data_IF_832223333532
#
_entry.id   IF_832223333532
#
_cell.length_a   1.000
_cell.length_b   1.000
_cell.length_c   1.000
_cell.angle_alpha   90.00
_cell.angle_beta   90.00
_cell.angle_gamma   90.00
#
_symmetry.space_group_name_H-M   'P 1'
#
loop_
_entity.id
_entity.type
_entity.pdbx_description
1 polymer ?
#
# COMPACT_ATOMS: atom_id res chain seq x y z
N UNK A 1 -5.58 5.86 -14.22
CA UNK A 1 -4.00 5.68 -13.97
C UNK A 1 -3.27 4.64 -13.22
N UNK A 2 -2.19 3.82 -13.68
CA UNK A 2 -1.45 3.24 -12.97
C UNK A 2 -0.14 3.60 -13.15
N UNK A 3 0.47 3.97 -11.43
CA UNK A 3 1.73 4.51 -11.25
C UNK A 3 2.69 3.97 -10.78
N UNK A 4 3.71 3.05 -11.78
CA UNK A 4 5.13 2.67 -10.89
C UNK A 4 6.09 2.58 -11.04
N UNK A 5 7.27 2.18 -10.20
CA UNK A 5 8.50 2.03 -10.46
C UNK A 5 9.03 1.89 -8.46
N UNK A 6 10.35 1.90 -8.80
CA UNK A 6 11.31 1.36 -7.37
C UNK A 6 10.55 2.43 -6.05
N UNK A 7 11.48 1.70 -4.45
CA UNK A 7 10.61 2.92 -3.66
C UNK A 7 11.05 3.76 -3.14
N UNK A 8 10.82 4.98 -2.96
CA UNK A 8 11.31 6.58 -2.36
C UNK A 8 10.93 7.27 -3.75
N UNK A 9 10.39 7.03 -4.99
CA UNK A 9 9.81 7.54 -6.41
C UNK A 9 8.98 8.58 -6.17
N UNK A 10 8.51 9.07 -5.08
CA UNK A 10 7.61 10.16 -5.13
C UNK A 10 5.97 9.57 -5.62
N UNK A 11 5.54 8.17 -5.51
CA UNK A 11 4.54 7.92 -6.42
C UNK A 11 3.35 8.33 -5.42
N UNK A 12 3.67 7.89 -4.19
CA UNK A 12 2.59 8.46 -2.70
C UNK A 12 2.22 10.34 -2.83
N UNK A 13 3.64 10.58 -3.01
CA UNK A 13 3.19 12.61 -3.17
C UNK A 13 2.41 12.75 -4.36
N UNK A 14 2.51 11.89 -5.86
CA UNK A 14 2.38 12.18 -6.44
C UNK A 14 0.23 12.30 -6.58
N UNK A 15 0.31 10.37 -5.95
CA UNK A 15 -1.15 10.10 -5.42
C UNK A 15 -1.72 11.01 -4.37
N UNK A 16 -0.94 11.50 -3.69
CA UNK A 16 -1.30 12.99 -2.56
C UNK A 16 -1.79 13.87 -3.56
N UNK A 17 -1.59 14.63 -4.24
CA UNK A 17 -1.53 16.00 -4.98
C UNK A 17 -3.02 15.60 -5.79
N UNK A 18 -2.99 14.07 -6.97
CA UNK A 18 -3.77 13.87 -7.18
C UNK A 18 -5.43 14.24 -6.41
N UNK A 19 -5.42 13.22 -5.57
CA UNK A 19 -6.26 13.17 -4.35
C UNK A 19 -7.10 14.11 -4.09
N UNK A 20 -6.27 15.07 -3.68
CA UNK A 20 -6.05 16.54 -3.06
C UNK A 20 -6.55 17.42 -4.26
N UNK A 21 -6.13 17.50 -5.39
CA UNK A 21 -6.41 18.30 -6.64
C UNK A 21 -8.35 18.13 -7.36
N UNK A 22 -8.65 16.26 -6.86
CA UNK A 22 -9.90 16.45 -7.36
C UNK A 22 -10.73 17.25 -6.92
N UNK A 23 -12.00 17.88 -7.73
CA UNK A 23 -13.15 18.07 -6.85
C UNK A 23 -14.22 16.88 -6.89
N UNK A 24 -15.16 17.48 -5.72
CA UNK A 24 -15.92 16.87 -4.96
C UNK A 24 -15.46 15.66 -3.53
N UNK A 25 -16.08 14.60 -3.31
CA UNK A 25 -16.02 14.10 -2.48
C UNK A 25 -16.41 13.15 -2.51
N UNK A 26 -16.29 12.31 -3.59
CA UNK A 26 -17.37 11.05 -3.95
C UNK A 26 -15.42 10.56 -4.88
N UNK A 27 -14.54 10.24 -3.77
CA UNK A 27 -13.02 9.82 -4.23
C UNK A 27 -13.14 8.87 -3.08
N UNK A 28 -12.25 8.08 -2.47
CA UNK A 28 -11.62 7.31 -1.98
C UNK A 28 -10.22 6.77 -2.14
N UNK A 29 -9.55 7.02 -1.08
CA UNK A 29 -8.50 6.64 -1.09
C UNK A 29 -8.18 5.94 0.03
N UNK A 30 -7.28 4.54 -0.24
CA UNK A 30 -6.95 3.58 0.46
C UNK A 30 -6.05 2.77 0.13
N UNK A 31 -5.47 2.01 1.27
CA UNK A 31 -4.13 1.00 0.90
C UNK A 31 -4.63 -0.49 0.31
N UNK A 32 -4.40 -0.77 -0.56
CA UNK A 32 -4.97 -1.93 -1.78
C UNK A 32 -5.27 -3.33 -0.45
N UNK A 33 -4.88 -3.06 0.42
CA UNK A 33 -4.68 -4.54 1.72
C UNK A 33 -5.92 -4.57 2.53
N UNK A 34 -6.46 -3.12 2.48
CA UNK A 34 -7.38 -2.75 3.31
C UNK A 34 -8.60 -2.93 2.52
N UNK A 35 -8.45 -1.96 1.27
CA UNK A 35 -9.82 -2.69 0.21
C UNK A 35 -9.95 -4.37 -0.02
N UNK A 36 -9.27 -5.08 0.12
CA UNK A 36 -9.21 -6.75 0.03
C UNK A 36 -9.80 -7.09 0.91
N UNK A 37 -9.52 -6.63 2.39
CA UNK A 37 -9.80 -7.34 3.55
C UNK A 37 -11.59 -6.62 3.49
N UNK A 38 -12.11 -5.31 3.05
CA UNK A 38 -13.58 -5.13 3.47
C UNK A 38 -14.00 -6.01 2.31
N UNK A 39 -13.21 -6.03 1.43
CA UNK A 39 -13.96 -7.32 0.28
C UNK A 39 -14.74 -8.37 0.42
N UNK A 40 -13.45 -9.00 1.30
CA UNK A 40 -13.86 -10.38 2.21
C UNK A 40 -14.53 -10.17 3.12
N UNK A 41 -14.75 -9.16 4.15
CA UNK A 41 -15.80 -9.03 4.95
C UNK A 41 -17.15 -8.89 4.03
N UNK A 42 -17.31 -8.22 3.19
CA UNK A 42 -18.43 -8.25 2.52
C UNK A 42 -18.95 -9.64 1.65
N UNK A 43 -17.98 -10.19 0.82
CA UNK A 43 -18.27 -11.58 0.49
C UNK A 43 -18.62 -12.48 1.39
N UNK A 44 -18.00 -12.53 2.93
CA UNK A 44 -18.64 -13.37 3.57
C UNK A 44 -19.84 -12.99 4.43
N UNK A 45 -20.39 -11.80 4.03
CA UNK A 45 -21.81 -11.14 4.40
C UNK A 45 -22.72 -11.66 3.49
N UNK A 46 -22.12 -11.56 2.75
CA UNK A 46 -23.43 -12.17 1.34
C UNK A 46 -23.19 -13.36 0.86
N UNK A 47 -22.67 -14.48 1.47
CA UNK A 47 -22.53 -15.87 1.43
C UNK A 47 -23.84 -16.42 0.96
N UNK A 48 -24.11 -17.21 -0.14
CA UNK A 48 -25.28 -17.99 -0.85
C UNK A 48 -25.76 -16.76 -1.70
N UNK A 49 -25.51 -15.59 -1.78
CA UNK A 49 -26.21 -15.14 -2.79
C UNK A 49 -25.83 -15.05 -3.92
N UNK A 50 -26.22 -14.89 -5.23
CA UNK A 50 -25.54 -15.08 -6.56
C UNK A 50 -25.04 -13.77 -6.97
N UNK A 51 -23.80 -13.64 -7.71
CA UNK A 51 -22.79 -12.76 -8.03
C UNK A 51 -22.55 -12.43 -7.01
N UNK A 52 -21.80 -12.51 -5.80
CA UNK A 52 -21.83 -11.36 -4.42
C UNK A 52 -20.93 -9.90 -4.49
N UNK A 53 -20.10 -10.40 -6.05
CA UNK A 53 -19.36 -9.17 -6.47
C UNK A 53 -19.59 -8.09 -7.06
N UNK A 54 -20.54 -8.41 -7.72
CA UNK A 54 -21.39 -7.12 -8.43
C UNK A 54 -22.06 -6.51 -7.75
N UNK A 55 -22.91 -7.28 -6.35
CA UNK A 55 -23.02 -6.20 -5.24
C UNK A 55 -22.55 -5.53 -4.40
N UNK A 56 -21.19 -6.23 -4.06
CA UNK A 56 -20.23 -5.28 -3.86
C UNK A 56 -19.66 -4.13 -4.53
N UNK A 57 -19.83 -4.63 -5.97
CA UNK A 57 -19.18 -3.18 -6.46
C UNK A 57 -20.30 -1.82 -6.68
N UNK A 58 -21.67 -2.45 -6.46
CA UNK A 58 -22.56 -1.26 -6.41
C UNK A 58 -22.88 -0.65 -5.23
N UNK A 59 -22.06 -1.25 -3.95
CA UNK A 59 -22.05 -0.61 -2.98
C UNK A 59 -20.97 0.28 -3.38
N UNK A 60 -19.95 0.17 -3.42
CA UNK A 60 -18.56 0.95 -3.93
C UNK A 60 -19.01 1.75 -4.41
N UNK A 61 -19.75 1.96 -5.87
CA UNK A 61 -20.36 2.71 -6.22
C UNK A 61 -21.37 3.40 -5.81
N UNK A 62 -22.06 3.32 -4.80
CA UNK A 62 -22.96 4.41 -4.32
C UNK A 62 -21.77 4.67 -3.62
N UNK A 63 -21.07 4.70 -2.87
CA UNK A 63 -19.97 5.81 -1.99
C UNK A 63 -18.76 6.91 -2.56
N UNK A 64 -18.71 5.92 -3.92
CA UNK A 64 -17.29 6.71 -4.58
C UNK A 64 -17.30 6.80 -6.45
N UNK A 65 -16.35 7.29 -6.91
CA UNK A 65 -16.72 7.88 -8.37
C UNK A 65 -15.47 7.50 -9.16
N UNK A 66 -13.98 7.74 -7.62
CA UNK A 66 -12.96 7.42 -7.81
C UNK A 66 -12.47 6.59 -6.66
N UNK A 67 -11.50 5.63 -7.02
CA UNK A 67 -10.90 4.57 -6.27
C UNK A 67 -9.10 5.39 -6.23
N UNK A 68 -8.59 5.26 -5.21
CA UNK A 68 -7.17 5.88 -5.19
C UNK A 68 -6.77 4.54 -4.67
N UNK A 69 -5.92 3.74 -4.64
CA UNK A 69 -4.85 2.92 -4.74
C UNK A 69 -4.08 3.11 -4.09
N UNK A 70 -3.24 2.90 -2.88
CA UNK A 70 -2.12 3.25 -2.70
C UNK A 70 -0.93 1.53 -2.33
N UNK A 71 0.03 1.06 -2.87
CA UNK A 71 0.91 -0.06 -2.74
C UNK A 71 -0.34 -1.62 -3.15
N UNK A 72 -0.55 -0.61 -4.44
CA UNK A 72 -1.32 -1.90 -5.12
C UNK A 72 -0.17 -3.45 -5.60
N UNK A 73 -0.21 -4.09 -4.70
CA UNK A 73 0.34 -5.34 -4.59
C UNK A 73 -1.05 -6.64 -4.30
N UNK A 74 -0.22 -7.74 -5.01
CA UNK A 74 -1.25 -8.59 -4.80
C UNK A 74 0.07 -9.83 -4.32
N UNK A 75 -0.07 -10.37 -3.68
CA UNK A 75 0.70 -11.89 -3.38
C UNK A 75 -0.11 -13.08 -2.54
N UNK A 76 -1.19 -13.20 -2.85
CA UNK A 76 -2.20 -14.11 -2.37
C UNK A 76 -2.74 -14.38 -3.30
N UNK A 77 -3.45 -15.84 -3.31
CA UNK A 77 -3.79 -16.18 -4.59
C UNK A 77 -5.66 -16.22 -4.11
N UNK A 78 -6.47 -15.85 -2.99
CA UNK A 78 -7.52 -15.31 -3.02
C UNK A 78 -7.87 -14.04 -3.22
N UNK A 79 -7.00 -13.48 -3.28
CA UNK A 79 -7.16 -11.75 -4.04
C UNK A 79 -7.12 -12.01 -5.47
N UNK A 80 -6.00 -12.91 -5.49
CA UNK A 80 -5.81 -12.78 -7.25
C UNK A 80 -6.78 -13.06 -7.94
N UNK A 81 -7.75 -14.38 -7.36
CA UNK A 81 -9.00 -15.11 -7.90
C UNK A 81 -9.99 -14.02 -8.08
N UNK A 82 -10.26 -13.01 -7.11
CA UNK A 82 -11.70 -12.39 -6.80
C UNK A 82 -11.16 -11.00 -7.44
N UNK A 83 -9.47 -10.61 -7.71
CA UNK A 83 -10.15 -9.01 -8.18
C UNK A 83 -9.84 -8.81 -10.07
N UNK A 84 -9.79 -9.82 -10.41
CA UNK A 84 -10.61 -9.39 -11.80
C UNK A 84 -11.84 -9.76 -12.33
N UNK A 85 -12.74 -10.31 -11.36
CA UNK A 85 -14.02 -10.07 -11.24
C UNK A 85 -14.47 -8.71 -11.07
N UNK A 86 -13.73 -8.77 -9.56
CA UNK A 86 -14.43 -7.40 -9.03
C UNK A 86 -13.91 -5.79 -9.69
N UNK A 87 -12.55 -5.84 -10.24
CA UNK A 87 -12.50 -4.58 -11.10
C UNK A 87 -13.21 -4.69 -12.23
N UNK A 88 -13.34 -5.73 -13.41
CA UNK A 88 -14.47 -5.73 -13.89
C UNK A 88 -15.69 -5.50 -13.73
N UNK A 89 -16.45 -5.09 -12.51
CA UNK A 89 -17.44 -5.01 -12.75
C UNK A 89 -17.79 -3.51 -11.87
N UNK A 90 -16.32 -2.94 -11.48
CA UNK A 90 -16.30 -1.54 -10.70
C UNK A 90 -16.32 -0.86 -11.94
N UNK A 91 -15.20 -1.04 -12.97
CA UNK A 91 -15.15 -0.42 -14.57
C UNK A 91 -16.11 -0.70 -15.20
N UNK A 92 -17.22 -1.47 -15.24
CA UNK A 92 -18.51 -1.76 -15.55
C UNK A 92 -19.92 -0.59 -15.18
N UNK A 93 -19.29 -0.19 -14.07
CA UNK A 93 -20.26 0.99 -13.09
C UNK A 93 -19.30 2.33 -13.21
N UNK A 94 -18.59 2.61 -14.51
CA UNK A 94 -17.82 3.64 -14.41
C UNK A 94 -17.10 4.40 -12.87
N UNK A 95 -16.60 3.80 -12.40
CA UNK A 95 -15.51 3.56 -11.43
C UNK A 95 -14.02 4.25 -11.83
N UNK A 96 -14.01 5.22 -11.37
CA UNK A 96 -12.02 5.71 -12.32
C UNK A 96 -11.27 5.20 -10.92
N UNK A 97 -10.15 4.39 -11.61
CA UNK A 97 -8.97 3.74 -10.70
C UNK A 97 -7.94 4.86 -11.25
N UNK A 98 -7.11 5.00 -9.99
CA UNK A 98 -5.96 5.71 -9.84
C UNK A 98 -5.22 4.80 -9.08
N UNK A 99 -4.02 4.27 -8.89
CA UNK A 99 -2.94 3.27 -8.37
C UNK A 99 -1.82 3.33 -8.67
N UNK A 100 -0.94 3.31 -7.55
CA UNK A 100 0.38 3.21 -7.16
C UNK A 100 0.74 2.41 -6.59
N UNK A 101 1.79 0.99 -7.40
CA UNK A 101 2.26 0.42 -6.87
C UNK A 101 4.18 0.26 -7.26
N UNK A 102 4.96 -0.75 -6.04
CA UNK A 102 6.31 -1.12 -6.85
C UNK A 102 6.52 -1.78 -8.14
N UNK A 103 5.15 -2.81 -8.73
CA UNK A 103 5.42 -3.44 -9.88
C UNK A 103 4.72 -3.23 -10.73
N UNK A 104 5.31 -3.29 -12.04
CA UNK A 104 4.67 -3.06 -13.54
C UNK A 104 3.17 -4.34 -13.74
N UNK A 105 2.07 -3.52 -14.27
CA UNK A 105 1.04 -4.56 -14.27
C UNK A 105 1.53 -6.10 -14.81
N UNK A 106 2.03 -6.24 -15.65
CA UNK A 106 2.52 -7.33 -16.50
C UNK A 106 3.59 -8.28 -14.86
N UNK A 107 4.03 -8.02 -14.43
CA UNK A 107 4.55 -9.14 -13.17
C UNK A 107 4.11 -8.63 -11.76
N UNK A 108 2.88 -8.41 -11.92
CA UNK A 108 1.97 -8.22 -10.59
C UNK A 108 1.47 -9.72 -10.48
N UNK A 109 1.61 -10.72 -8.92
CA UNK A 109 1.42 -11.67 -8.72
C UNK A 109 2.09 -12.57 -9.70
N UNK A 110 3.30 -12.39 -10.45
CA UNK A 110 4.51 -13.24 -10.98
C UNK A 110 4.59 -14.19 -10.17
N UNK A 111 4.91 -15.43 -10.94
CA UNK A 111 4.59 -16.81 -10.50
C UNK A 111 3.99 -17.17 -9.12
N UNK A 112 2.77 -16.65 -8.97
CA UNK A 112 1.84 -16.52 -7.79
C UNK A 112 0.78 -18.29 -8.66
N UNK A 113 0.39 -18.97 -7.73
CA UNK A 113 -0.37 -20.35 -7.99
C UNK A 113 -1.63 -19.77 -9.03
N UNK A 114 -1.57 -20.88 -9.90
CA UNK A 114 -2.70 -20.30 -10.87
C UNK A 114 -3.18 -19.01 -11.69
N UNK A 115 -1.85 -18.32 -11.51
CA UNK A 115 -2.03 -17.17 -12.03
C UNK A 115 -2.45 -16.89 -13.81
N UNK A 116 -3.06 -17.86 -14.47
CA UNK A 116 -3.42 -17.80 -15.93
C UNK A 116 -4.93 -16.87 -15.21
N UNK A 117 -5.79 -17.21 -14.18
CA UNK A 117 -7.02 -16.79 -13.91
C UNK A 117 -6.56 -15.13 -13.09
N UNK A 118 -5.11 -15.37 -13.01
CA UNK A 118 -5.09 -13.16 -12.65
C UNK A 118 -4.87 -12.42 -14.00
N UNK A 119 -4.77 -13.41 -14.93
CA UNK A 119 -4.39 -12.50 -16.20
C UNK A 119 -5.11 -11.39 -16.64
N UNK A 120 -6.79 -12.03 -16.69
CA UNK A 120 -8.01 -10.97 -16.43
C UNK A 120 -8.07 -9.27 -15.80
N UNK A 121 -7.14 -9.40 -14.68
CA UNK A 121 -7.15 -8.17 -14.06
C UNK A 121 -5.94 -7.67 -14.81
N UNK A 122 -5.00 -8.14 -15.08
CA UNK A 122 -4.14 -7.53 -15.57
C UNK A 122 -4.28 -6.61 -17.28
N UNK A 123 -5.14 -7.33 -17.68
CA UNK A 123 -5.46 -7.14 -18.83
C UNK A 123 -6.84 -6.19 -18.36
N UNK A 124 -7.62 -6.22 -17.66
CA UNK A 124 -8.63 -4.91 -17.15
C UNK A 124 -8.36 -3.46 -16.69
N UNK A 125 -7.00 -3.93 -15.79
CA UNK A 125 -5.88 -2.63 -15.57
C UNK A 125 -5.26 -1.79 -16.65
N UNK A 126 -4.71 -2.54 -17.79
CA UNK A 126 -4.16 -2.41 -18.97
C UNK A 126 -5.36 -1.51 -20.08
N UNK A 127 -6.22 -2.14 -19.69
CA UNK A 127 -7.73 -1.62 -20.75
C UNK A 127 -8.10 -0.20 -20.17
N UNK A 128 -8.23 -0.07 -18.96
CA UNK A 128 -8.71 0.77 -18.29
C UNK A 128 -7.80 2.27 -17.45
N UNK A 129 -6.85 1.30 -17.43
CA UNK A 129 -5.88 2.84 -17.18
C UNK A 129 -4.12 2.56 -17.84
N UNK A 130 -4.24 4.22 -17.95
CA UNK A 130 -3.12 4.76 -19.06
C UNK A 130 -1.80 4.11 -17.89
N UNK A 131 -0.79 3.18 -18.09
CA UNK A 131 0.74 2.90 -17.31
C UNK A 131 1.55 3.82 -17.53
N UNK A 132 1.58 4.57 -15.97
CA UNK A 132 3.13 5.38 -16.09
C UNK A 132 4.21 4.75 -15.31
N UNK A 133 5.25 4.96 -15.86
CA UNK A 133 6.43 4.54 -14.96
C UNK A 133 7.22 6.32 -14.72
N UNK A 134 7.08 5.64 -13.14
CA UNK A 134 7.66 7.21 -12.10
C UNK A 134 8.94 7.02 -11.84
N UNK A 135 9.65 6.01 -12.27
CA UNK A 135 11.28 5.89 -12.00
C UNK A 135 12.17 6.19 -12.81
N UNK A 136 12.21 7.73 -12.04
CA UNK A 136 13.49 8.61 -12.46
C UNK A 136 14.95 8.34 -12.07
N UNK A 137 14.91 7.50 -11.37
CA UNK A 137 16.58 6.74 -10.97
C UNK A 137 16.60 7.85 -9.50
N UNK A 138 16.19 8.96 -8.88
CA UNK A 138 16.12 9.42 -8.05
C UNK A 138 15.19 8.99 -6.77
N UNK A 139 16.19 8.34 -5.66
CA UNK A 139 15.18 8.24 -4.50
C UNK A 139 15.40 9.64 -3.71
N UNK A 140 13.79 9.90 -3.50
CA UNK A 140 13.79 11.12 -3.21
C UNK A 140 13.82 11.06 -1.05
N UNK A 141 13.73 9.65 -0.94
CA UNK A 141 13.55 9.53 0.55
C UNK A 141 15.39 9.26 1.36
N UNK A 142 15.90 8.91 0.01
CA UNK A 142 17.29 8.74 0.31
C UNK A 142 18.18 9.96 0.46
N UNK A 143 17.74 11.22 -0.34
CA UNK A 143 18.08 12.87 -0.23
C UNK A 143 18.46 13.22 1.64
N UNK A 144 17.05 12.84 2.07
CA UNK A 144 17.44 12.80 3.91
C UNK A 144 18.66 12.02 4.70
N UNK A 145 18.60 10.89 3.69
CA UNK A 145 19.19 9.94 4.88
C UNK A 145 20.68 9.69 3.59
N UNK A 146 21.31 10.17 2.91
CA UNK A 146 22.55 9.44 1.90
C UNK A 146 23.64 9.91 2.83
N UNK A 147 23.55 11.07 3.91
CA UNK A 147 24.52 11.41 4.71
C UNK A 147 24.37 10.63 5.68
N UNK A 148 23.80 9.60 6.14
CA UNK A 148 23.81 8.51 6.90
C UNK A 148 24.34 7.12 7.02
N UNK A 149 24.99 6.23 7.56
CA UNK A 149 25.64 5.27 7.52
C UNK A 149 24.56 4.65 8.07
N UNK A 150 23.31 4.19 6.76
CA UNK A 150 22.46 3.40 7.56
C UNK A 150 22.09 2.12 8.06
N UNK A 151 23.40 1.30 7.71
CA UNK A 151 23.63 0.07 8.52
C UNK A 151 25.31 -0.24 9.45
N UNK A 152 24.04 -0.02 10.76
CA UNK A 152 25.34 -0.11 11.81
C UNK A 152 26.18 -1.36 12.39
N UNK A 153 27.03 -1.39 12.36
CA UNK A 153 27.68 -2.76 12.72
C UNK A 153 29.29 -2.35 13.02
N UNK A 154 29.76 -3.11 14.16
CA UNK A 154 29.66 -3.50 15.14
C UNK A 154 28.68 -3.13 16.21
N UNK A 155 27.63 -3.80 16.67
CA UNK A 155 27.07 -2.99 18.11
C UNK A 155 28.04 -2.68 19.22
N UNK A 156 28.32 -1.40 19.30
CA UNK A 156 28.89 -1.22 20.17
C UNK A 156 28.42 0.93 21.08
N UNK A 157 29.14 1.50 21.85
CA UNK A 157 28.51 2.39 22.31
C UNK A 157 28.74 3.65 20.52
N UNK A 158 29.99 3.52 20.11
CA UNK A 158 29.65 4.39 18.81
C UNK A 158 28.84 4.50 17.94
N UNK A 159 28.32 3.12 17.69
CA UNK A 159 27.02 2.74 16.98
C UNK A 159 26.01 3.00 17.46
N UNK A 160 25.55 3.28 18.68
CA UNK A 160 24.69 3.40 19.20
C UNK A 160 24.18 5.06 19.27
N UNK A 161 25.69 5.79 19.66
CA UNK A 161 25.56 7.25 19.53
C UNK A 161 25.14 7.86 18.19
N UNK A 162 25.59 6.74 17.17
CA UNK A 162 25.14 7.22 15.91
C UNK A 162 23.70 6.88 15.14
N UNK A 163 22.95 5.94 15.75
CA UNK A 163 21.19 5.65 15.84
C UNK A 163 20.94 6.72 16.49
N UNK A 164 21.00 6.95 17.97
CA UNK A 164 20.31 8.00 18.84
C UNK A 164 20.25 9.45 17.42
N UNK A 165 21.37 9.78 17.20
CA UNK A 165 21.16 10.81 15.86
C UNK A 165 20.28 10.51 14.64
N UNK A 166 20.68 9.55 14.55
CA UNK A 166 19.57 8.71 13.16
C UNK A 166 18.31 9.36 13.57
N UNK A 167 17.80 8.97 15.13
CA UNK A 167 16.31 8.93 15.18
C UNK A 167 16.16 10.17 15.72
N UNK A 168 16.74 11.16 16.63
CA UNK A 168 16.60 12.66 16.58
C UNK A 168 16.75 13.09 15.21
N UNK A 169 17.63 12.97 14.24
CA UNK A 169 16.97 13.80 12.80
C UNK A 169 15.28 13.33 12.32
N UNK A 170 15.31 11.91 12.32
CA UNK A 170 13.92 11.54 12.05
C UNK A 170 12.81 11.71 12.25
N UNK A 171 12.69 11.77 13.86
CA UNK A 171 11.99 11.89 14.91
C UNK A 171 11.54 13.04 15.61
N UNK A 172 12.66 14.11 15.02
CA UNK A 172 12.49 15.69 15.97
C UNK A 172 12.87 15.61 17.35
N UNK A 173 12.75 14.53 18.14
CA UNK A 173 13.05 14.44 19.73
C UNK A 173 13.70 13.49 20.38
N UNK A 174 13.90 13.17 21.80
CA UNK A 174 14.97 11.59 22.14
C UNK A 174 13.52 10.93 22.06
N UNK A 175 13.93 9.22 21.94
CA UNK A 175 12.85 8.67 21.89
C UNK A 175 12.66 8.43 23.60
N UNK A 176 11.81 9.23 24.10
CA UNK A 176 11.14 8.55 25.36
C UNK A 176 9.87 7.97 25.62
N UNK A 177 8.61 7.72 24.43
CA UNK A 177 7.27 7.23 24.67
C UNK A 177 7.73 6.15 23.47
N UNK A 178 7.81 4.97 24.83
CA UNK A 178 7.71 3.55 24.18
C UNK A 178 6.36 2.85 24.39
N UNK A 179 5.30 3.46 23.86
CA UNK A 179 4.13 2.48 24.29
C UNK A 179 3.95 1.02 23.36
N UNK A 180 2.90 0.24 23.71
CA UNK A 180 2.58 -0.96 23.25
C UNK A 180 1.56 -0.87 21.76
N UNK A 181 2.41 -0.68 20.72
CA UNK A 181 1.15 -0.43 19.51
C UNK A 181 0.59 -2.03 19.22
N UNK A 182 -0.95 -1.78 19.32
CA UNK A 182 -2.04 -2.80 18.60
C UNK A 182 -1.71 -2.92 16.96
N UNK A 183 -1.46 -3.94 16.17
CA UNK A 183 -1.53 -3.77 14.85
C UNK A 183 -2.45 -5.39 14.41
N UNK A 184 -3.07 -5.53 13.68
CA UNK A 184 -3.72 -6.49 13.24
C UNK A 184 -4.03 -7.65 14.63
N UNK A 185 -4.48 -7.13 16.08
CA UNK A 185 -5.01 -7.50 17.18
C UNK A 185 -3.89 -7.73 18.02
N UNK A 186 -2.23 -7.85 17.29
CA UNK A 186 -1.15 -8.31 18.01
C UNK A 186 -0.69 -7.39 18.56
N UNK A 187 -0.55 -7.36 19.97
CA UNK A 187 0.32 -6.51 20.94
C UNK A 187 1.96 -6.19 20.31
N UNK A 188 2.78 -4.92 20.39
CA UNK A 188 4.18 -4.71 19.36
C UNK A 188 4.30 -3.76 20.76
N UNK A 189 5.42 -4.79 21.28
CA UNK A 189 6.30 -3.36 21.77
C UNK A 189 7.37 -2.45 21.51
N UNK A 190 7.39 -1.54 21.51
CA UNK A 190 8.01 -0.89 20.55
C UNK A 190 9.48 -0.63 21.73
N UNK A 191 10.25 0.48 20.86
CA UNK A 191 11.53 0.90 21.71
C UNK A 191 11.20 2.37 22.05
N UNK A 192 10.80 3.03 20.46
CA UNK A 192 10.18 4.70 20.68
C UNK A 192 8.90 5.01 19.59
N UNK A 193 8.14 5.57 19.64
CA UNK A 193 7.39 5.91 18.67
C UNK A 193 7.66 7.85 18.63
N UNK A 194 7.45 8.34 17.60
CA UNK A 194 7.28 9.96 17.57
C UNK A 194 7.17 10.22 16.20
N UNK A 195 5.91 11.13 15.80
CA UNK A 195 6.33 11.78 14.41
C UNK A 195 6.23 10.83 13.36
N UNK A 196 5.40 9.69 13.71
CA UNK A 196 5.68 8.56 12.24
C UNK A 196 6.71 7.66 11.86
N UNK A 197 7.66 8.08 12.99
CA UNK A 197 8.93 7.76 12.99
C UNK A 197 8.22 5.97 14.13
N UNK A 198 9.37 4.97 14.45
CA UNK A 198 8.91 3.45 14.73
C UNK A 198 10.35 3.12 15.25
N UNK A 199 10.65 3.39 16.29
CA UNK A 199 11.98 2.26 17.14
C UNK A 199 11.65 0.91 17.57
N UNK A 200 11.41 -0.23 17.17
CA UNK A 200 11.23 -1.36 17.47
C UNK A 200 12.11 -2.41 16.82
N UNK A 201 12.26 -3.84 18.01
CA UNK A 201 13.71 -4.31 17.70
C UNK A 201 12.93 -5.21 16.47
N UNK A 202 14.26 -6.19 15.59
CA UNK A 202 14.08 -6.86 15.17
C UNK A 202 13.07 -8.17 15.20
N UNK A 203 13.12 -8.58 16.54
CA UNK A 203 12.65 -9.83 16.84
C UNK A 203 10.97 -9.51 17.18
N UNK A 204 10.47 -8.06 17.95
CA UNK A 204 9.39 -7.77 17.78
C UNK A 204 8.75 -7.96 16.09
N UNK A 205 9.10 -7.91 15.31
CA UNK A 205 8.51 -7.41 14.62
C UNK A 205 8.64 -9.08 13.59
N UNK A 206 9.11 -9.65 14.07
CA UNK A 206 9.36 -11.11 13.37
C UNK A 206 8.77 -12.26 14.05
N UNK A 207 8.10 -11.97 15.32
CA UNK A 207 7.26 -13.06 16.41
C UNK A 207 5.54 -12.92 15.59
#
# INVERSE_FOLDING_TARGET
>A
LYMWGGVGRGKTWLMDLFYHSLPGERKQRLHFHRFMLRVHEELTALQGQSDPLEIIADRFKAETDVLCFDEFFVSDITDAMLLGGLMKALFARGITLVATSNIPPDELYRNGLQRARFLPAIDAIKQHCDIMNVDAGVDYRLRTLTQAHLWLSPLNEETRQQMDKLWLALAGTKGEHAPTLVINHRPMQTLAVENQTLAVSFTTLCV
#
